data_IF_498780657253
#
_entry.id   IF_498780657253
#
_cell.length_a   1.000
_cell.length_b   1.000
_cell.length_c   1.000
_cell.angle_alpha   90.00
_cell.angle_beta   90.00
_cell.angle_gamma   90.00
#
_symmetry.space_group_name_H-M   'P 1'
#
loop_
_entity.id
_entity.type
_entity.pdbx_description
1 polymer ?
#
# COMPACT_ATOMS: atom_id res chain seq x y z
N UNK A 1 20.62 12.16 7.50
CA UNK A 1 20.32 11.01 7.75
C UNK A 1 18.34 11.45 7.00
N UNK A 2 18.20 11.06 6.06
CA UNK A 2 16.76 11.24 5.46
C UNK A 2 15.59 10.18 6.85
N UNK A 3 14.75 10.86 7.21
CA UNK A 3 13.59 10.35 7.91
C UNK A 3 12.82 10.07 7.28
N UNK A 4 11.71 8.55 7.55
CA UNK A 4 10.53 8.63 6.81
C UNK A 4 10.19 9.52 6.14
N UNK A 5 9.29 10.08 6.95
CA UNK A 5 8.36 11.42 7.16
C UNK A 5 8.69 12.48 5.91
N UNK A 6 10.40 12.62 6.15
CA UNK A 6 10.76 13.40 5.38
C UNK A 6 10.91 13.00 3.79
N UNK A 7 11.47 11.89 3.61
CA UNK A 7 11.63 10.94 2.11
C UNK A 7 9.82 10.79 1.77
N UNK A 8 8.61 10.48 2.51
CA UNK A 8 7.62 10.80 2.19
C UNK A 8 6.76 11.78 1.61
N UNK A 9 7.38 12.77 2.19
CA UNK A 9 6.68 14.25 2.06
C UNK A 9 7.63 14.96 1.08
N UNK A 10 8.96 15.17 1.10
CA UNK A 10 9.70 15.90 0.76
C UNK A 10 10.69 15.05 -0.50
N UNK A 11 11.22 14.04 -0.52
CA UNK A 11 11.22 12.97 -1.23
C UNK A 11 12.97 12.70 -0.87
N UNK A 12 13.51 12.18 -1.21
CA UNK A 12 15.09 11.57 -1.55
C UNK A 12 15.85 11.87 -3.13
N UNK A 13 16.27 12.31 -3.54
CA UNK A 13 17.04 12.45 -4.95
C UNK A 13 16.00 12.75 -6.16
N UNK A 14 15.25 11.56 -6.24
CA UNK A 14 13.96 10.84 -7.17
C UNK A 14 12.71 11.38 -6.64
N UNK A 15 12.54 12.30 -5.95
CA UNK A 15 11.47 12.78 -5.75
C UNK A 15 10.70 12.72 -4.40
N UNK A 16 9.58 13.30 -3.96
CA UNK A 16 8.66 12.75 -2.62
C UNK A 16 8.33 11.44 -3.07
N UNK A 17 8.22 10.31 -1.94
CA UNK A 17 7.40 9.16 -2.19
C UNK A 17 6.16 8.50 -2.22
N UNK A 18 5.20 10.44 -1.96
CA UNK A 18 4.01 10.57 -2.10
C UNK A 18 3.64 10.09 -3.93
N UNK A 19 4.23 10.73 -4.96
CA UNK A 19 4.42 10.59 -6.12
C UNK A 19 4.26 9.41 -6.48
N UNK A 20 4.78 8.63 -6.29
CA UNK A 20 4.97 6.97 -6.25
C UNK A 20 3.45 6.21 -6.11
N UNK A 21 2.19 6.70 -5.37
CA UNK A 21 1.06 6.52 -5.32
C UNK A 21 0.45 7.26 -6.75
N UNK A 22 0.55 8.24 -6.74
CA UNK A 22 -0.28 9.03 -8.07
C UNK A 22 0.69 8.83 -9.33
N UNK A 23 0.11 7.25 -9.69
CA UNK A 23 0.90 6.75 -11.29
C UNK A 23 -0.70 6.75 -12.19
N UNK A 24 -0.25 6.42 -13.88
CA UNK A 24 -1.58 6.34 -14.48
C UNK A 24 -2.86 5.94 -14.16
N UNK A 25 -2.26 4.82 -12.94
CA UNK A 25 -3.27 3.49 -12.49
C UNK A 25 -4.22 4.57 -11.29
N UNK A 26 -3.56 5.80 -10.85
CA UNK A 26 -4.38 6.19 -9.50
C UNK A 26 -6.14 6.56 -10.33
N UNK A 27 -5.94 6.92 -11.70
CA UNK A 27 -7.15 6.85 -12.25
C UNK A 27 -8.24 5.60 -12.16
N UNK A 28 -7.38 4.55 -12.75
CA UNK A 28 -8.54 3.27 -12.37
C UNK A 28 -9.12 2.91 -11.01
N UNK A 29 -8.17 3.33 -10.30
CA UNK A 29 -8.47 3.36 -8.41
C UNK A 29 -9.42 3.84 -7.54
N UNK A 30 -9.77 5.57 -9.02
CA UNK A 30 -10.54 6.80 -8.45
C UNK A 30 -11.36 6.28 -9.28
N UNK A 31 -11.97 5.26 -10.54
CA UNK A 31 -13.00 4.67 -11.37
C UNK A 31 -13.58 3.76 -10.64
N UNK A 32 -12.65 2.57 -10.03
CA UNK A 32 -12.99 1.51 -9.30
C UNK A 32 -14.14 2.19 -7.76
N UNK A 33 -13.05 2.97 -7.07
CA UNK A 33 -14.17 3.86 -5.80
C UNK A 33 -15.31 4.36 -6.21
N UNK A 34 -15.53 5.38 -7.68
CA UNK A 34 -16.63 5.40 -7.76
C UNK A 34 -17.59 4.75 -8.06
N UNK A 35 -17.12 3.69 -8.77
CA UNK A 35 -18.12 2.36 -9.29
C UNK A 35 -18.84 2.12 -8.16
N UNK A 36 -17.75 1.66 -7.07
CA UNK A 36 -18.24 0.46 -5.97
C UNK A 36 -19.07 1.35 -5.38
N UNK A 37 -18.90 2.98 -4.51
CA UNK A 37 -19.52 3.41 -3.84
C UNK A 37 -20.95 3.61 -4.59
N UNK A 38 -21.37 3.94 -5.98
CA UNK A 38 -22.35 3.52 -6.72
C UNK A 38 -23.30 2.68 -6.80
N UNK A 39 -22.65 1.80 -6.75
CA UNK A 39 -23.32 0.42 -7.43
C UNK A 39 -23.86 -0.61 -6.03
N UNK A 40 -22.81 -0.16 -4.54
CA UNK A 40 -23.10 -1.01 -2.92
C UNK A 40 -23.78 -0.04 -2.59
N UNK A 41 -25.49 -0.59 -2.71
CA UNK A 41 -26.35 0.42 -1.67
C UNK A 41 -26.75 -0.55 -0.13
N UNK A 42 -25.54 -0.95 0.28
CA UNK A 42 -25.14 -1.44 1.33
C UNK A 42 -25.05 -0.20 3.04
N UNK A 43 -25.35 -0.13 3.74
CA UNK A 43 -25.17 0.05 5.06
C UNK A 43 -23.29 -0.10 5.53
N UNK A 44 -22.40 1.08 5.42
CA UNK A 44 -20.95 1.08 5.72
C UNK A 44 -20.63 -0.13 6.41
N UNK A 45 -21.20 0.22 7.67
CA UNK A 45 -20.90 -0.99 8.71
C UNK A 45 -21.56 -2.52 8.28
N UNK A 46 -22.25 -2.95 7.42
CA UNK A 46 -22.35 -3.56 6.93
C UNK A 46 -21.36 -4.59 5.94
N UNK A 47 -20.99 -3.65 5.08
CA UNK A 47 -19.97 -3.82 3.73
C UNK A 47 -18.59 -4.07 5.09
N UNK A 48 -18.47 -3.38 6.05
CA UNK A 48 -17.21 -3.26 6.73
C UNK A 48 -17.05 -4.84 7.10
N UNK A 49 -18.46 -5.51 8.07
CA UNK A 49 -17.98 -6.13 8.67
C UNK A 49 -18.12 -7.50 8.16
N UNK A 50 -18.74 -7.64 7.10
CA UNK A 50 -18.59 -8.57 5.86
C UNK A 50 -17.26 -8.72 5.17
N UNK A 51 -16.69 -7.38 4.73
CA UNK A 51 -15.34 -7.44 4.50
C UNK A 51 -14.23 -7.28 4.85
N UNK A 52 -14.17 -6.83 6.19
CA UNK A 52 -13.09 -6.16 7.31
C UNK A 52 -12.75 -8.01 7.48
N UNK A 53 -12.98 -8.70 8.30
CA UNK A 53 -11.84 -9.92 8.61
C UNK A 53 -11.54 -10.81 7.38
N UNK A 54 -11.82 -10.93 6.33
CA UNK A 54 -11.47 -11.83 5.52
C UNK A 54 -10.45 -10.48 4.67
N UNK A 55 -10.56 -9.80 4.14
CA UNK A 55 -9.51 -8.39 3.86
C UNK A 55 -8.06 -8.15 4.85
N UNK A 56 -8.92 -7.98 6.07
CA UNK A 56 -7.60 -7.49 6.91
C UNK A 56 -7.03 -8.75 7.59
N UNK A 57 -7.44 -10.10 7.45
CA UNK A 57 -6.53 -11.24 7.89
C UNK A 57 -5.50 -11.37 5.98
N UNK A 58 -5.74 -10.96 5.19
CA UNK A 58 -5.39 -11.50 3.87
C UNK A 58 -3.87 -11.00 4.16
N UNK A 59 -4.64 -9.29 4.28
CA UNK A 59 -3.91 -7.93 4.31
C UNK A 59 -2.59 -7.97 4.84
N UNK A 60 -2.87 -8.22 6.30
CA UNK A 60 -2.11 -8.55 7.64
C UNK A 60 -0.74 -9.42 7.16
N UNK A 61 -2.01 -10.84 6.54
CA UNK A 61 -0.83 -11.90 6.02
C UNK A 61 0.24 -11.60 5.29
N UNK A 62 -0.25 -10.94 4.15
CA UNK A 62 0.80 -10.60 2.97
C UNK A 62 1.85 -9.54 2.73
N UNK A 63 1.23 -8.67 4.49
CA UNK A 63 2.37 -7.25 4.83
C UNK A 63 3.20 -8.20 5.73
N UNK A 64 3.26 -9.07 6.23
CA UNK A 64 3.92 -9.84 7.12
C UNK A 64 5.11 -10.78 6.38
N UNK A 65 4.58 -11.75 5.44
CA UNK A 65 4.93 -13.07 4.82
C UNK A 65 6.17 -11.90 3.57
N UNK A 66 5.66 -11.06 2.86
CA UNK A 66 6.43 -10.06 2.29
C UNK A 66 7.48 -9.05 2.60
N UNK A 67 7.11 -8.74 3.93
CA UNK A 67 8.15 -7.91 5.13
C UNK A 67 9.45 -8.56 5.34
N UNK A 68 8.78 -9.54 5.89
CA UNK A 68 9.89 -10.49 5.94
C UNK A 68 10.94 -11.10 5.28
N UNK A 69 10.08 -11.54 4.21
CA UNK A 69 11.80 -11.54 2.61
C UNK A 69 11.93 -10.60 2.64
N UNK A 70 11.02 -9.74 2.21
CA UNK A 70 12.04 -8.36 1.64
C UNK A 70 13.05 -7.41 2.68
N UNK A 71 12.81 -8.07 3.99
CA UNK A 71 13.51 -7.21 4.75
C UNK A 71 14.92 -8.07 4.70
N UNK A 72 14.88 -9.89 4.58
CA UNK A 72 16.06 -10.65 4.47
C UNK A 72 16.46 -10.61 3.17
N UNK A 73 15.97 -10.24 1.87
CA UNK A 73 16.35 -9.86 0.98
C UNK A 73 17.67 -8.16 0.70
N UNK A 74 16.90 -7.31 1.68
CA UNK A 74 17.44 -6.36 2.01
C UNK A 74 18.79 -6.29 2.53
N UNK A 75 19.23 -7.30 3.39
CA UNK A 75 20.24 -7.04 4.13
C UNK A 75 20.93 -8.28 3.54
N UNK A 76 21.13 -8.34 2.70
CA UNK A 76 22.12 -9.17 1.85
C UNK A 76 23.38 -8.27 0.85
N UNK A 77 24.31 -8.65 0.47
CA UNK A 77 25.55 -7.50 0.15
C UNK A 77 25.10 -7.87 -1.15
N UNK A 78 24.72 -8.49 -2.05
CA UNK A 78 24.28 -8.05 -3.26
C UNK A 78 23.11 -7.37 -3.69
N UNK A 79 22.21 -7.22 -2.88
CA UNK A 79 21.52 -5.95 -3.12
C UNK A 79 21.83 -4.86 -2.40
N UNK A 80 22.89 -4.61 -1.21
CA UNK A 80 23.25 -3.40 -1.00
C UNK A 80 24.20 -3.15 -1.91
N UNK A 81 25.12 -3.61 -2.86
CA UNK A 81 25.68 -3.00 -4.29
C UNK A 81 24.77 -2.70 -4.95
N UNK A 82 23.89 -3.67 -5.50
CA UNK A 82 23.08 -2.78 -6.62
C UNK A 82 22.07 -1.57 -5.93
N UNK A 83 21.68 -1.26 -4.88
CA UNK A 83 21.04 -0.61 -4.77
C UNK A 83 22.22 1.40 -4.47
N UNK A 84 23.21 0.82 -4.82
CA UNK A 84 24.08 2.12 -5.04
C UNK A 84 24.67 2.57 -6.05
N UNK A 85 24.04 1.70 -6.82
CA UNK A 85 24.01 2.25 -8.61
C UNK A 85 22.82 3.09 -8.80
N UNK A 86 21.58 3.32 -8.22
CA UNK A 86 20.09 3.53 -8.49
C UNK A 86 20.34 5.08 -7.39
N UNK A 87 19.46 6.36 -7.97
CA UNK A 87 18.96 7.50 -7.59
C UNK A 87 18.34 7.02 -6.31
N UNK A 88 18.83 7.67 -5.10
CA UNK A 88 18.03 7.59 -3.83
C UNK A 88 18.48 6.59 -2.79
N UNK A 89 18.93 5.57 -3.17
CA UNK A 89 20.17 4.41 -2.73
C UNK A 89 18.98 3.43 -2.21
N UNK A 90 19.74 2.77 -1.23
CA UNK A 90 19.26 1.41 -0.23
C UNK A 90 18.05 1.90 0.32
N UNK A 91 17.63 3.31 0.68
CA UNK A 91 17.40 3.99 1.93
C UNK A 91 15.31 4.20 1.13
N UNK A 92 15.29 3.97 -0.27
CA UNK A 92 14.63 4.11 -1.14
C UNK A 92 13.66 2.63 -1.60
N UNK A 93 14.33 1.44 -0.89
CA UNK A 93 13.89 0.23 -1.28
C UNK A 93 12.78 -0.19 0.29
N UNK A 94 13.48 1.02 1.39
CA UNK A 94 13.32 0.16 2.78
C UNK A 94 12.00 1.20 2.96
N UNK A 95 11.82 2.15 2.52
CA UNK A 95 11.05 3.36 2.58
C UNK A 95 9.74 3.23 1.80
N UNK A 96 10.06 2.43 0.82
CA UNK A 96 8.92 2.31 -0.65
C UNK A 96 7.89 0.57 0.59
N UNK A 97 8.37 0.11 1.18
CA UNK A 97 8.07 -1.24 1.67
C UNK A 97 7.28 -0.83 2.93
N UNK A 98 7.74 0.37 3.71
CA UNK A 98 7.43 1.27 4.99
C UNK A 98 6.04 1.60 4.54
N UNK A 99 5.86 2.39 3.55
CA UNK A 99 4.81 3.38 2.77
C UNK A 99 3.44 2.22 2.73
N UNK A 100 4.26 1.10 1.85
CA UNK A 100 2.74 0.28 1.32
C UNK A 100 2.05 -0.30 2.64
N UNK A 101 3.02 -0.52 3.40
CA UNK A 101 2.60 -1.37 5.09
C UNK A 101 1.32 -0.03 5.70
N UNK A 102 1.90 1.67 5.55
CA UNK A 102 1.56 2.30 5.90
C UNK A 102 0.10 2.74 5.23
N UNK A 103 0.08 2.19 3.99
CA UNK A 103 -1.58 2.52 3.53
C UNK A 103 -2.02 1.06 3.81
N UNK A 104 -1.93 -0.10 4.16
CA UNK A 104 -2.86 -1.03 4.15
C UNK A 104 -3.06 -0.85 6.10
N UNK A 105 -2.02 -0.37 6.84
CA UNK A 105 -3.14 -0.11 7.92
C UNK A 105 -3.75 1.10 7.96
N UNK A 106 -3.80 2.44 7.55
CA UNK A 106 -4.66 3.39 7.12
C UNK A 106 -5.87 2.50 6.65
N UNK A 107 -5.92 1.62 5.66
CA UNK A 107 -7.07 1.14 5.03
C UNK A 107 -7.60 0.49 5.97
N UNK A 108 -6.93 -0.38 6.86
CA UNK A 108 -7.47 -1.37 7.68
C UNK A 108 -7.97 -0.62 9.09
N UNK A 109 -7.29 1.12 9.48
CA UNK A 109 -8.31 1.85 10.37
C UNK A 109 -9.13 2.40 10.06
N UNK A 110 -9.37 2.92 8.63
CA UNK A 110 -10.75 3.05 7.86
C UNK A 110 -11.98 2.60 8.33
N UNK A 111 -11.66 1.23 7.66
CA UNK A 111 -12.67 0.25 7.41
C UNK A 111 -12.75 -0.41 8.89
N UNK A 112 -12.64 -0.34 10.26
CA UNK A 112 -12.40 -0.60 11.59
C UNK A 112 -13.57 0.30 11.85
N UNK A 113 -13.51 1.85 11.53
CA UNK A 113 -13.83 3.31 11.85
C UNK A 113 -15.81 2.78 11.51
N UNK A 114 -15.56 2.56 10.19
CA UNK A 114 -17.17 1.64 9.13
C UNK A 114 -17.56 0.66 9.99
N UNK A 115 -16.80 -0.52 10.54
CA UNK A 115 -17.52 -1.10 11.63
C UNK A 115 -18.13 -1.53 12.42
N UNK A 116 -17.53 0.00 12.98
CA UNK A 116 -17.89 0.09 14.58
C UNK A 116 -18.95 1.23 14.33
N UNK A 117 -19.77 1.18 13.01
CA UNK A 117 -21.20 1.68 12.36
C UNK A 117 -20.23 3.63 12.95
N UNK A 118 -19.58 4.10 13.48
CA UNK A 118 -19.21 6.14 13.13
C UNK A 118 -19.50 6.37 12.74
N UNK A 119 -19.50 5.99 10.96
CA UNK A 119 -19.98 7.01 9.80
C UNK A 119 -21.98 6.86 9.79
N UNK A 120 -22.01 6.07 10.63
CA UNK A 120 -23.91 5.24 10.11
C UNK A 120 -24.28 6.26 12.18
N UNK A 121 -23.60 6.28 12.85
CA UNK A 121 -23.83 6.30 14.33
C UNK A 121 -23.87 7.85 14.47
N UNK A 122 -22.39 8.33 14.93
CA UNK A 122 -21.83 9.31 15.55
C UNK A 122 -21.78 10.73 14.44
N UNK A 123 -21.29 10.37 13.08
CA UNK A 123 -21.48 11.32 12.04
C UNK A 123 -23.03 11.72 11.37
N UNK A 124 -23.53 12.40 11.42
CA UNK A 124 -25.23 12.51 10.84
C UNK A 124 -24.87 12.79 9.69
N UNK A 125 -24.65 11.71 8.23
CA UNK A 125 -23.92 11.65 7.05
C UNK A 125 -25.63 10.98 6.32
N UNK A 126 -26.51 10.22 7.34
CA UNK A 126 -27.97 10.08 6.27
C UNK A 126 -28.35 11.28 6.02
N UNK A 127 -28.28 12.63 6.94
CA UNK A 127 -28.75 13.90 6.52
C UNK A 127 -27.98 14.42 5.06
N UNK A 128 -26.68 14.31 4.51
CA UNK A 128 -25.88 14.54 3.49
C UNK A 128 -25.81 13.41 2.40
N UNK A 129 -26.06 13.05 1.36
CA UNK A 129 -26.08 12.00 1.18
C UNK A 129 -24.22 12.25 -0.26
N UNK A 130 -23.94 13.26 -0.40
CA UNK A 130 -22.93 13.54 -0.90
C UNK A 130 -21.67 12.93 0.21
N UNK A 131 -21.82 13.78 1.39
CA UNK A 131 -20.78 13.25 2.38
C UNK A 131 -21.00 11.88 2.58
N UNK A 132 -21.81 10.91 2.56
CA UNK A 132 -21.84 9.56 2.74
C UNK A 132 -21.06 8.84 1.34
N UNK A 133 -21.41 9.19 -0.17
CA UNK A 133 -20.97 8.51 -0.64
C UNK A 133 -19.74 9.31 -0.74
N UNK A 134 -19.17 10.13 -0.05
CA UNK A 134 -17.79 10.90 -0.72
C UNK A 134 -16.84 9.46 0.68
N UNK A 135 -17.04 9.08 1.59
CA UNK A 135 -16.86 8.41 2.41
C UNK A 135 -16.81 7.09 2.37
N UNK A 136 -17.72 6.50 1.22
CA UNK A 136 -17.73 4.78 0.66
C UNK A 136 -16.75 4.87 -0.64
N UNK A 137 -16.45 6.25 -1.20
CA UNK A 137 -15.58 6.33 -2.22
C UNK A 137 -14.39 6.15 -1.94
N UNK A 138 -14.25 6.78 -0.49
CA UNK A 138 -12.53 7.07 0.09
C UNK A 138 -12.11 5.92 0.13
N UNK A 139 -12.96 4.76 1.37
CA UNK A 139 -13.18 3.28 1.79
C UNK A 139 -12.78 2.31 0.77
N UNK A 140 -13.60 2.39 -0.95
CA UNK A 140 -13.59 1.36 -1.95
C UNK A 140 -12.03 2.19 -2.47
N UNK A 141 -12.00 3.69 -2.63
CA UNK A 141 -10.66 3.58 -3.34
C UNK A 141 -9.28 3.50 -2.50
N UNK A 142 -9.47 3.31 -1.29
CA UNK A 142 -7.94 2.83 -0.48
C UNK A 142 -7.96 1.79 -0.64
N UNK A 143 -8.88 0.69 -0.33
CA UNK A 143 -8.97 -0.51 -0.35
C UNK A 143 -8.47 -0.94 -1.80
N UNK A 144 -8.88 -0.56 -2.97
CA UNK A 144 -8.58 -0.91 -4.79
C UNK A 144 -6.85 -0.52 -4.43
N UNK A 145 -6.54 0.50 -3.69
CA UNK A 145 -5.01 0.81 -3.69
C UNK A 145 -3.88 0.27 -2.96
N UNK A 146 -4.21 -0.42 -2.01
CA UNK A 146 -3.82 -1.82 -1.07
C UNK A 146 -3.74 -2.70 -1.60
N UNK A 147 -4.65 -3.13 -2.36
CA UNK A 147 -4.36 -4.39 -3.21
C UNK A 147 -3.51 -4.18 -4.47
N UNK A 148 -3.64 -2.88 -5.09
CA UNK A 148 -2.46 -2.51 -5.50
C UNK A 148 -1.17 -2.69 -4.70
N UNK A 149 -0.52 -2.38 -4.01
CA UNK A 149 0.81 -2.28 -3.21
C UNK A 149 0.57 -3.49 -2.60
N UNK A 150 0.09 -4.04 -2.54
CA UNK A 150 0.35 -5.49 -1.79
C UNK A 150 0.78 -6.13 -3.11
N UNK A 151 0.27 -6.37 -4.05
CA UNK A 151 0.94 -6.81 -5.64
C UNK A 151 2.03 -5.97 -5.80
N UNK A 152 2.71 -5.19 -5.77
CA UNK A 152 3.71 -4.07 -5.95
C UNK A 152 4.64 -4.96 -5.31
N UNK A 153 4.53 -5.16 -3.75
CA UNK A 153 5.63 -5.55 -2.59
C UNK A 153 5.95 -7.11 -2.98
N UNK A 154 4.94 -7.81 -3.63
CA UNK A 154 5.67 -9.00 -4.16
C UNK A 154 6.18 -8.73 -5.29
N UNK A 155 5.82 -8.32 -6.33
CA UNK A 155 6.96 -8.18 -7.18
C UNK A 155 8.03 -7.63 -7.11
N UNK A 156 8.05 -6.28 -6.25
CA UNK A 156 9.17 -6.12 -5.65
C UNK A 156 10.27 -6.90 -5.14
N UNK A 157 9.58 -7.77 -4.11
CA UNK A 157 10.65 -8.54 -3.09
C UNK A 157 10.81 -9.71 -4.49
N UNK A 158 10.44 -10.46 -5.19
CA UNK A 158 10.64 -11.15 -6.53
C UNK A 158 12.01 -10.47 -7.21
N UNK A 159 11.34 -9.36 -7.77
CA UNK A 159 12.67 -8.91 -8.62
C UNK A 159 14.06 -8.93 -7.69
N UNK A 160 13.92 -8.32 -6.65
CA UNK A 160 15.39 -8.61 -5.75
C UNK A 160 15.87 -9.44 -5.70
N UNK A 161 14.95 -10.73 -5.68
CA UNK A 161 15.45 -12.46 -5.47
C UNK A 161 15.97 -12.99 -6.74
N UNK A 162 15.38 -12.34 -8.12
CA UNK A 162 15.95 -12.73 -9.42
C UNK A 162 17.40 -12.16 -9.32
N UNK A 163 17.25 -10.84 -9.07
CA UNK A 163 18.39 -9.87 -9.13
C UNK A 163 19.54 -10.49 -8.36
N UNK A 164 19.41 -10.31 -7.35
CA UNK A 164 20.37 -12.02 -6.69
C UNK A 164 21.22 -12.50 -7.07
N UNK A 165 20.12 -13.88 -7.72
CA UNK A 165 20.24 -15.01 -8.19
C UNK A 165 21.03 -14.86 -9.21
N UNK A 166 20.72 -13.39 -10.46
CA UNK A 166 21.76 -13.48 -11.32
C UNK A 166 23.02 -12.74 -11.11
N UNK A 167 23.36 -11.99 -9.78
CA UNK A 167 24.31 -11.24 -9.48
C UNK A 167 25.26 -12.63 -8.98
N UNK A 168 24.81 -13.80 -8.53
CA UNK A 168 25.58 -14.60 -8.09
C UNK A 168 26.12 -15.58 -9.00
N UNK A 169 24.82 -15.76 -9.75
CA UNK A 169 25.68 -17.01 -11.03
C UNK A 169 26.89 -16.02 -11.86
N UNK A 170 26.48 -14.77 -11.85
CA UNK A 170 27.56 -14.02 -13.13
C UNK A 170 29.14 -14.34 -12.24
N UNK A 171 28.75 -14.18 -10.64
CA UNK A 171 29.87 -14.45 -9.49
C UNK A 171 30.85 -15.57 -9.69
N UNK A 172 30.01 -16.75 -10.23
CA UNK A 172 30.52 -18.06 -9.75
C UNK A 172 31.19 -18.17 -11.36
N UNK A 173 30.65 -17.44 -12.59
CA UNK A 173 31.38 -17.63 -13.63
C UNK A 173 32.49 -16.67 -14.35
N UNK A 174 32.57 -16.21 -13.28
CA UNK A 174 34.30 -15.91 -13.21
C UNK A 174 35.04 -16.08 -12.30
#
# INVERSE_FOLDING_TARGET
>A
MTTFWSWLFKGSGNGAGLKRFLDRWILLHIAVGLALAFLIPIPLKDAAVTLLLPVAGIFIGLSFAWGGNAQALLQSTEIENMSSFRDGGYVEYVYTFQAAILLILVTLILWAIAGLGVFDMVWPICSNHYLYFLISFFLFFFSSLTVRECWHVVLGAQSMLLARFQIRKRSNDR
#
